data_IF_157325231441
#
_entry.id   IF_157325231441
#
_cell.length_a   1.000
_cell.length_b   1.000
_cell.length_c   1.000
_cell.angle_alpha   90.00
_cell.angle_beta   90.00
_cell.angle_gamma   90.00
#
_symmetry.space_group_name_H-M   'P 1'
#
loop_
_entity.id
_entity.type
_entity.pdbx_description
1 polymer ?
#
# COMPACT_ATOMS: atom_id res chain seq x y z
N UNK A 1 1.67 9.24 7.16
CA UNK A 1 1.34 7.80 6.11
C UNK A 1 1.14 8.15 4.83
N UNK A 2 2.17 7.84 3.81
CA UNK A 2 2.15 7.92 2.64
C UNK A 2 1.61 7.10 1.78
N UNK A 3 1.40 6.94 0.39
CA UNK A 3 1.04 6.19 -0.28
C UNK A 3 1.85 5.12 -0.62
N UNK A 4 3.16 4.99 -0.61
CA UNK A 4 3.92 3.79 -0.31
C UNK A 4 3.76 2.94 0.80
N UNK A 5 3.77 3.53 1.55
CA UNK A 5 3.48 2.63 2.79
C UNK A 5 2.14 2.01 2.61
N UNK A 6 1.24 2.69 2.20
CA UNK A 6 -0.30 2.51 2.32
C UNK A 6 -0.11 0.94 1.16
N UNK A 7 0.78 0.73 0.09
CA UNK A 7 0.97 -0.54 -1.08
C UNK A 7 1.94 -1.29 -0.31
N UNK A 8 2.60 -1.06 0.68
CA UNK A 8 3.14 -1.99 1.56
C UNK A 8 1.85 -2.70 2.05
N UNK A 9 1.25 -2.22 2.87
CA UNK A 9 0.29 -2.53 3.86
C UNK A 9 -0.67 -3.56 3.06
N UNK A 10 -0.94 -3.11 1.46
CA UNK A 10 -1.76 -3.85 0.81
C UNK A 10 -1.26 -5.23 0.21
N UNK A 11 0.07 -4.94 0.07
CA UNK A 11 1.17 -6.04 -0.27
C UNK A 11 1.17 -7.77 0.84
N UNK A 12 1.24 -6.57 2.05
CA UNK A 12 1.31 -8.05 2.84
C UNK A 12 0.05 -8.51 3.01
N UNK A 13 -1.23 -7.89 3.30
CA UNK A 13 -2.68 -8.64 3.23
C UNK A 13 -2.81 -9.12 1.89
N UNK A 14 -2.06 -8.87 0.93
CA UNK A 14 -2.45 -9.98 -0.56
C UNK A 14 -1.74 -11.23 -0.41
N UNK A 15 -0.27 -11.24 -0.20
CA UNK A 15 0.49 -11.95 0.04
C UNK A 15 0.78 -12.96 1.53
N UNK A 16 0.11 -12.36 2.53
CA UNK A 16 0.43 -13.06 3.86
C UNK A 16 1.31 -13.44 4.22
N UNK A 17 2.92 -12.98 3.55
CA UNK A 17 4.01 -13.15 3.80
C UNK A 17 4.81 -12.35 3.55
N UNK A 18 5.74 -11.85 4.75
CA UNK A 18 6.57 -10.58 4.59
C UNK A 18 7.99 -10.62 3.91
N UNK A 19 8.46 -12.13 3.61
CA UNK A 19 9.40 -12.13 2.37
C UNK A 19 8.69 -11.85 0.96
N UNK A 20 7.97 -12.43 0.78
CA UNK A 20 6.74 -12.17 -0.50
C UNK A 20 6.35 -10.78 -0.89
N UNK A 21 5.97 -10.29 0.37
CA UNK A 21 5.40 -8.77 0.17
C UNK A 21 6.68 -7.99 -0.12
N UNK A 22 8.02 -8.50 0.81
CA UNK A 22 8.98 -7.38 0.25
C UNK A 22 9.73 -7.96 -1.00
N UNK A 23 9.54 -8.89 -1.40
CA UNK A 23 9.98 -8.77 -2.97
C UNK A 23 9.02 -7.98 -4.23
N UNK A 24 7.57 -8.07 -3.57
CA UNK A 24 7.22 -7.02 -4.44
C UNK A 24 7.16 -5.64 -4.11
N UNK A 25 7.36 -5.00 -3.14
CA UNK A 25 7.60 -4.34 -2.97
C UNK A 25 9.35 -3.46 -3.18
N UNK A 26 9.98 -4.00 -3.46
CA UNK A 26 11.28 -4.33 -3.72
C UNK A 26 12.65 -3.90 -2.66
N UNK A 27 11.88 -4.25 -1.64
CA UNK A 27 12.72 -3.99 0.16
C UNK A 27 13.31 -5.29 0.62
N UNK A 28 14.16 -5.02 1.13
CA UNK A 28 14.56 -6.27 2.19
C UNK A 28 13.53 -6.56 2.84
N UNK A 29 13.48 -7.90 3.57
CA UNK A 29 12.60 -8.37 4.65
C UNK A 29 12.88 -7.40 5.62
N UNK A 30 13.95 -6.56 6.27
CA UNK A 30 13.85 -6.12 7.78
C UNK A 30 13.60 -4.70 7.27
N UNK A 31 13.73 -3.91 5.92
CA UNK A 31 12.80 -2.93 5.41
C UNK A 31 11.72 -2.95 5.48
N UNK A 32 11.11 -3.99 5.45
CA UNK A 32 9.56 -4.20 4.85
C UNK A 32 8.76 -4.39 6.00
N UNK A 33 9.55 -5.37 7.04
CA UNK A 33 8.92 -5.04 8.46
C UNK A 33 8.97 -3.84 9.23
N UNK A 34 10.08 -2.83 9.36
CA UNK A 34 10.26 -1.79 9.84
C UNK A 34 9.25 -1.03 9.20
N UNK A 35 8.75 -0.88 7.74
CA UNK A 35 7.98 -0.22 7.24
C UNK A 35 6.28 -0.56 7.74
N UNK A 36 5.87 -1.73 8.28
CA UNK A 36 5.04 -2.01 8.39
C UNK A 36 4.71 -1.91 10.19
N UNK A 37 5.88 -1.95 11.00
CA UNK A 37 5.52 -1.54 12.37
C UNK A 37 5.54 -0.11 12.13
N UNK A 38 6.05 0.09 11.57
CA UNK A 38 6.03 1.99 11.64
C UNK A 38 4.67 2.65 10.90
N UNK A 39 3.98 1.92 10.47
CA UNK A 39 2.64 2.15 10.51
C UNK A 39 1.59 1.74 11.77
N UNK A 40 1.89 0.64 12.14
CA UNK A 40 1.09 0.17 13.03
C UNK A 40 1.54 1.23 14.20
N UNK A 41 2.51 1.86 14.35
CA UNK A 41 3.30 2.85 15.50
C UNK A 41 2.20 4.04 15.30
N UNK A 42 2.32 4.78 14.35
CA UNK A 42 1.51 5.76 13.62
C UNK A 42 -0.05 5.96 13.96
N UNK A 43 -0.54 4.84 13.37
CA UNK A 43 -2.19 4.34 13.66
C UNK A 43 -2.38 4.14 15.37
N UNK A 44 -1.52 3.62 16.16
CA UNK A 44 -1.56 3.05 17.43
C UNK A 44 -2.50 1.56 17.75
N UNK A 45 -2.44 1.10 16.11
CA UNK A 45 -3.24 -0.28 15.97
C UNK A 45 -2.60 -1.37 15.86
N UNK A 46 -2.41 -2.58 16.26
CA UNK A 46 -1.98 -3.82 15.23
C UNK A 46 -2.50 -4.19 14.37
N UNK A 47 -2.06 -4.02 13.27
CA UNK A 47 -3.09 -4.51 12.06
C UNK A 47 -2.67 -5.85 11.31
N UNK A 48 -1.51 -6.47 11.59
CA UNK A 48 -1.50 -7.25 11.67
C UNK A 48 -1.07 -8.66 12.52
N UNK A 49 -1.56 -9.81 12.68
CA UNK A 49 -1.03 -10.96 13.34
C UNK A 49 0.23 -11.93 13.11
N UNK A 50 0.97 -11.75 13.41
CA UNK A 50 2.13 -12.45 13.18
C UNK A 50 2.16 -13.91 13.65
N UNK A 51 1.11 -14.67 12.79
CA UNK A 51 1.30 -16.00 12.97
C UNK A 51 2.31 -16.62 12.72
N UNK A 52 2.40 -17.88 13.80
CA UNK A 52 3.51 -18.98 12.76
C UNK A 52 3.94 -19.37 11.36
N UNK A 53 2.73 -19.11 10.80
CA UNK A 53 3.16 -19.32 9.68
C UNK A 53 2.63 -18.10 8.20
N UNK A 54 1.39 -17.68 8.60
CA UNK A 54 0.83 -16.61 7.74
C UNK A 54 0.82 -15.21 8.60
N UNK A 55 1.31 -14.35 7.91
CA UNK A 55 0.61 -12.97 8.83
C UNK A 55 -0.77 -12.90 8.20
N UNK A 56 -1.91 -12.39 9.12
CA UNK A 56 -3.45 -12.21 8.85
C UNK A 56 -3.88 -10.70 9.22
N UNK A 57 -4.50 -10.26 8.36
CA UNK A 57 -4.64 -8.58 9.06
C UNK A 57 -6.03 -9.01 10.62
N UNK A 58 -5.44 -8.25 11.32
CA UNK A 58 -6.62 -8.06 12.14
C UNK A 58 -7.66 -6.81 12.09
N UNK A 59 -9.01 -7.32 12.81
CA UNK A 59 -10.17 -6.38 12.07
C UNK A 59 -9.60 -4.97 12.01
N UNK A 60 -8.88 -3.79 12.65
CA UNK A 60 -8.18 -2.73 12.20
C UNK A 60 -7.43 -3.07 10.84
N UNK A 61 -6.50 -3.89 11.01
CA UNK A 61 -5.70 -3.90 9.75
C UNK A 61 -6.90 -4.21 8.19
N UNK A 62 -8.03 -5.13 8.60
CA UNK A 62 -8.69 -5.34 7.38
C UNK A 62 -9.50 -3.99 6.66
N UNK A 63 -9.67 -3.39 7.90
CA UNK A 63 -10.00 -1.80 7.55
C UNK A 63 -9.28 -1.15 6.91
N UNK A 64 -8.26 -0.57 7.51
CA UNK A 64 -7.01 -0.10 7.29
C UNK A 64 -6.80 -0.22 5.41
N UNK A 65 -6.59 -1.43 5.22
CA UNK A 65 -6.18 -2.19 3.81
C UNK A 65 -7.48 -1.91 2.92
N UNK A 66 -8.34 -1.91 3.36
CA UNK A 66 -9.69 -1.76 2.35
C UNK A 66 -9.83 -0.13 2.05
N UNK A 67 -9.64 0.50 3.05
CA UNK A 67 -9.35 2.12 2.94
C UNK A 67 -7.83 2.65 2.27
N UNK A 68 -6.87 1.83 1.94
CA UNK A 68 -5.94 2.63 1.52
C UNK A 68 -5.96 1.76 0.08
N UNK A 69 -6.60 0.79 -0.23
CA UNK A 69 -7.17 0.14 -1.30
C UNK A 69 -7.57 1.03 -2.44
N UNK A 70 -8.85 2.25 -1.82
CA UNK A 70 -9.66 2.62 -2.20
C UNK A 70 -8.48 4.22 -2.50
N UNK A 71 -7.65 4.54 -1.90
CA UNK A 71 -6.92 5.71 -2.11
C UNK A 71 -5.49 5.61 -2.70
N UNK A 72 -4.94 4.28 -2.98
CA UNK A 72 -4.23 3.61 -4.10
C UNK A 72 -4.67 3.95 -5.52
N UNK A 73 -6.33 3.49 -5.50
CA UNK A 73 -6.98 3.28 -6.78
C UNK A 73 -7.65 4.64 -6.99
N UNK A 74 -7.88 5.42 -6.36
CA UNK A 74 -7.94 6.94 -6.70
C UNK A 74 -6.72 7.61 -7.21
N UNK A 75 -5.21 7.74 -6.49
CA UNK A 75 -4.20 8.35 -6.86
C UNK A 75 -3.95 7.63 -8.36
N UNK A 76 -4.22 6.29 -8.78
CA UNK A 76 -3.83 6.10 -10.43
C UNK A 76 -4.63 6.61 -10.94
N UNK A 77 -6.03 7.25 -10.82
CA UNK A 77 -7.11 7.55 -11.62
C UNK A 77 -6.71 9.02 -11.39
N UNK A 78 -6.08 9.48 -10.88
CA UNK A 78 -5.52 10.75 -10.64
C UNK A 78 -4.13 11.03 -11.62
N UNK A 79 -3.85 10.52 -11.34
CA UNK A 79 -2.53 10.19 -12.69
C UNK A 79 -2.59 10.04 -13.93
N UNK A 80 -3.67 9.00 -14.46
CA UNK A 80 -4.56 9.29 -15.67
C UNK A 80 -5.23 10.15 -16.00
N UNK A 81 -6.05 10.99 -15.14
CA UNK A 81 -7.00 12.12 -15.77
C UNK A 81 -5.81 13.10 -15.69
N UNK A 82 -4.52 13.44 -15.36
CA UNK A 82 -3.73 14.38 -15.30
C UNK A 82 -3.11 14.57 -16.62
N UNK A 83 -3.10 12.81 -17.24
CA UNK A 83 -1.74 12.63 -18.43
C UNK A 83 -2.95 12.90 -19.51
N UNK A 84 -4.23 12.73 -19.31
CA UNK A 84 -5.04 12.77 -20.50
C UNK A 84 -4.89 14.26 -20.74
N UNK A 85 -5.47 15.13 -19.35
CA UNK A 85 -5.35 16.73 -19.87
C UNK A 85 -4.45 16.69 -20.10
N UNK A 86 -3.15 16.72 -19.99
CA UNK A 86 -1.74 17.05 -20.47
C UNK A 86 -2.12 17.24 -22.00
N UNK A 87 -2.35 15.86 -22.28
CA UNK A 87 -2.35 15.35 -23.77
C UNK A 87 -3.47 16.48 -24.52
N UNK A 88 -4.83 16.32 -24.01
CA UNK A 88 -5.18 17.36 -24.59
C UNK A 88 -4.83 18.91 -24.88
N UNK A 89 -4.11 19.20 -24.02
CA UNK A 89 -3.89 20.29 -23.92
C UNK A 89 -2.99 20.45 -25.02
N UNK A 90 -1.85 19.67 -25.34
CA UNK A 90 -0.57 19.62 -26.72
C UNK A 90 -1.29 19.45 -27.57
N UNK A 91 -2.94 18.48 -27.88
CA UNK A 91 -3.25 18.69 -28.70
C UNK A 91 -3.87 19.74 -29.21
N UNK A 92 -4.14 20.55 -28.00
CA UNK A 92 -5.18 22.19 -28.61
C UNK A 92 -4.17 23.11 -29.66
N UNK A 93 -2.57 22.68 -29.33
CA UNK A 93 -1.65 23.37 -29.59
C UNK A 93 -1.05 23.35 -30.87
N UNK A 94 -1.65 22.24 -31.61
CA UNK A 94 -1.18 21.24 -32.59
C UNK A 94 -2.17 22.10 -34.04
#
# INVERSE_FOLDING_TARGET
MDLKRLKHLVALADTRNFGRAAVQCHLTQSAFSRSIQAAEDELGLQLFDRGTVEATCTDAGAFVVERARKLIFDSRCLERDVSLYRDRQMGDLA
#
